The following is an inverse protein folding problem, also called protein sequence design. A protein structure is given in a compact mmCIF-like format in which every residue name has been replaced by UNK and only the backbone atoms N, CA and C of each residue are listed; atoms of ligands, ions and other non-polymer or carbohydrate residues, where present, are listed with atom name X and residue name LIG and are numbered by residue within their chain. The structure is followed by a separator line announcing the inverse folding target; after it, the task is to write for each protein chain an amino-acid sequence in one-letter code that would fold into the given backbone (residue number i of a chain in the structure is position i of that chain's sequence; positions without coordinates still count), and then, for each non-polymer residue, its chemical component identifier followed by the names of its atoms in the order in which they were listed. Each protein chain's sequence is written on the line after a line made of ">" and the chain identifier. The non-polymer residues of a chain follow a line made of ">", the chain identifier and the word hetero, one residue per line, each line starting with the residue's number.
data_IF_697190894421
#
_entry.id   IF_697190894421
#
_cell.length_a   1.000
_cell.length_b   1.000
_cell.length_c   1.000
_cell.angle_alpha   90.00
_cell.angle_beta   90.00
_cell.angle_gamma   90.00
#
_symmetry.space_group_name_H-M   'P 1'
#
loop_
_entity.id
_entity.type
_entity.pdbx_description
1 polymer ?
#
# COMPACT_ATOMS: atom_id res chain seq x y z
N UNK A 1 4.60 -8.04 -31.79
CA UNK A 1 3.47 -8.00 -31.52
C UNK A 1 3.39 -7.24 -30.18
N UNK A 2 2.52 -6.50 -29.74
CA UNK A 2 2.03 -5.87 -28.37
C UNK A 2 1.05 -6.49 -28.27
N UNK A 3 1.32 -6.46 -26.89
CA UNK A 3 0.49 -6.90 -25.80
C UNK A 3 -0.22 -5.95 -25.01
N UNK A 4 -1.56 -5.54 -24.74
CA UNK A 4 -1.53 -4.50 -23.26
C UNK A 4 -3.53 -4.63 -23.02
N UNK A 5 -3.34 -4.73 -22.03
CA UNK A 5 -4.61 -4.88 -21.04
C UNK A 5 -5.22 -3.69 -20.37
N UNK A 6 -5.77 -2.76 -21.07
CA UNK A 6 -5.81 -1.20 -20.38
C UNK A 6 -6.67 -1.23 -18.99
N UNK A 7 -7.51 -2.56 -18.83
CA UNK A 7 -8.14 -2.54 -17.54
C UNK A 7 -7.23 -2.88 -16.51
N UNK A 8 -5.83 -3.45 -16.29
CA UNK A 8 -5.31 -3.96 -15.42
C UNK A 8 -4.21 -3.10 -14.89
N UNK A 9 -4.85 -2.35 -13.87
CA UNK A 9 -4.22 -0.87 -13.73
C UNK A 9 -4.08 -1.61 -11.78
N UNK A 10 -2.88 -0.65 -11.54
CA UNK A 10 -2.46 -0.94 -10.32
C UNK A 10 -3.38 0.11 -9.37
N UNK A 11 -3.93 -0.04 -7.90
CA UNK A 11 -4.52 0.86 -7.34
C UNK A 11 -3.67 1.59 -6.01
N UNK A 12 -4.54 2.19 -5.69
CA UNK A 12 -3.31 3.48 -5.17
C UNK A 12 -3.48 2.90 -3.65
N UNK A 13 -2.65 2.63 -3.42
CA UNK A 13 -2.13 2.29 -1.74
C UNK A 13 -0.67 2.67 -0.86
N UNK A 14 -0.53 2.87 0.03
CA UNK A 14 0.86 3.27 0.62
C UNK A 14 1.39 2.05 0.72
N UNK A 15 0.72 0.93 0.84
CA UNK A 15 1.25 -1.03 0.83
C UNK A 15 0.93 -1.00 -0.75
N UNK A 16 2.15 -0.87 -1.38
CA UNK A 16 2.48 -0.53 -3.16
C UNK A 16 2.09 -2.44 -3.56
N UNK A 17 2.32 -3.13 -2.90
CA UNK A 17 2.49 -4.84 -3.05
C UNK A 17 0.49 -5.08 -2.88
N UNK A 18 -0.05 -4.23 -1.89
CA UNK A 18 -1.30 -4.66 -2.05
C UNK A 18 -1.98 -3.91 -3.11
N UNK A 19 -1.60 -2.79 -3.28
CA UNK A 19 -2.19 -2.11 -4.24
C UNK A 19 -2.21 -2.63 -5.53
N UNK A 20 -1.32 -3.75 -5.55
CA UNK A 20 -0.78 -4.27 -6.87
C UNK A 20 -1.86 -5.49 -7.00
N UNK A 21 -2.12 -5.93 -5.73
CA UNK A 21 -2.67 -7.28 -5.89
C UNK A 21 -4.37 -6.75 -6.10
N UNK A 22 -4.73 -5.36 -5.37
CA UNK A 22 -6.13 -5.24 -6.11
C UNK A 22 -6.53 -4.48 -7.24
N UNK A 23 -5.44 -4.22 -8.00
CA UNK A 23 -5.48 -4.11 -9.37
C UNK A 23 -5.40 -5.46 -10.34
N UNK A 24 -4.92 -6.64 -9.51
CA UNK A 24 -5.44 -7.63 -10.12
C UNK A 24 -6.04 -8.74 -9.73
N UNK A 25 -7.07 -8.85 -8.37
CA UNK A 25 -8.06 -9.10 -8.01
C UNK A 25 -9.12 -8.14 -8.98
N UNK A 26 -9.20 -7.11 -9.01
CA UNK A 26 -10.28 -5.74 -10.02
C UNK A 26 -10.54 -6.58 -11.43
N UNK A 27 -8.77 -6.59 -12.07
CA UNK A 27 -9.18 -7.17 -13.37
C UNK A 27 -9.54 -8.47 -13.64
N UNK A 28 -9.39 -9.26 -12.80
CA UNK A 28 -10.15 -10.71 -12.57
C UNK A 28 -11.67 -10.82 -12.40
N UNK A 29 -12.26 -9.45 -11.46
CA UNK A 29 -13.49 -8.94 -11.27
C UNK A 29 -13.94 -10.44 -9.71
N UNK A 30 -12.64 -10.26 -8.96
CA UNK A 30 -12.85 -10.87 -7.81
C UNK A 30 -13.24 -9.91 -6.82
N UNK A 31 -14.29 -9.50 -6.77
CA UNK A 31 -15.21 -8.43 -5.77
C UNK A 31 -15.09 -8.18 -4.25
N UNK A 32 -14.01 -7.45 -4.15
CA UNK A 32 -14.15 -7.46 -1.95
C UNK A 32 -13.07 -5.89 -1.94
N UNK A 33 -13.99 -5.70 -0.41
CA UNK A 33 -13.92 -4.17 -0.15
C UNK A 33 -11.60 -3.71 -0.03
N UNK A 34 -11.45 -3.08 0.14
CA UNK A 34 -10.04 -2.68 0.20
C UNK A 34 -9.67 -3.20 1.59
N UNK A 35 -10.11 -3.11 2.54
CA UNK A 35 -10.29 -3.95 4.14
C UNK A 35 -10.10 -5.34 4.21
N UNK A 36 -11.17 -6.10 3.29
CA UNK A 36 -11.25 -7.71 3.40
C UNK A 36 -9.78 -8.09 2.81
N UNK A 37 -9.01 -7.08 1.73
CA UNK A 37 -8.28 -7.46 0.74
C UNK A 37 -7.24 -7.36 2.02
N UNK A 38 -6.77 -6.03 2.71
CA UNK A 38 -5.48 -6.04 3.49
C UNK A 38 -5.66 -6.20 4.80
N UNK A 39 -6.81 -6.69 5.33
CA UNK A 39 -6.81 -7.27 6.37
C UNK A 39 -6.91 -8.86 6.33
N UNK A 40 -7.52 -9.60 5.56
CA UNK A 40 -7.29 -10.89 5.15
C UNK A 40 -6.09 -11.24 4.66
N UNK A 41 -5.21 -10.76 4.26
CA UNK A 41 -4.18 -11.02 3.97
C UNK A 41 -3.21 -10.86 4.81
N UNK A 42 -3.72 -9.83 6.27
CA UNK A 42 -2.80 -10.00 7.20
C UNK A 42 -2.14 -8.63 6.84
N UNK A 43 -1.89 -8.19 6.14
CA UNK A 43 -0.64 -7.16 5.56
C UNK A 43 -1.16 -5.96 6.85
N UNK A 44 -2.63 -5.40 7.06
CA UNK A 44 -3.22 -4.41 7.77
C UNK A 44 -2.32 -4.58 9.01
N UNK A 45 -2.30 -5.75 9.51
CA UNK A 45 -1.90 -5.83 10.71
C UNK A 45 0.40 -5.57 11.25
N UNK A 46 0.81 -5.39 9.53
CA UNK A 46 2.15 -5.60 10.17
C UNK A 46 2.43 -4.18 10.38
N UNK A 47 3.67 -4.06 11.26
CA UNK A 47 4.52 -2.96 11.32
C UNK A 47 5.92 -3.28 11.40
N UNK A 48 6.86 -3.24 10.25
CA UNK A 48 8.17 -3.08 10.04
C UNK A 48 8.88 -2.00 10.55
N UNK A 49 10.30 -1.54 11.27
CA UNK A 49 10.56 -0.44 11.78
C UNK A 49 12.06 -1.07 11.65
N UNK A 50 13.38 -0.84 11.33
CA UNK A 50 14.20 -0.92 11.69
C UNK A 50 15.00 0.40 12.81
N UNK A 51 16.35 0.44 13.00
CA UNK A 51 17.00 1.60 14.30
C UNK A 51 16.55 3.08 13.87
N UNK A 52 16.84 3.20 12.33
CA UNK A 52 16.54 4.64 11.61
C UNK A 52 15.37 4.88 11.06
N UNK A 53 14.68 3.79 10.83
CA UNK A 53 13.13 4.51 10.87
C UNK A 53 13.15 4.43 8.98
N UNK A 54 13.99 3.64 8.35
CA UNK A 54 14.35 4.29 7.02
C UNK A 54 13.26 3.35 5.83
N UNK A 55 12.78 4.24 4.86
CA UNK A 55 11.78 3.87 3.91
C UNK A 55 11.70 2.45 3.44
N UNK A 56 12.68 1.19 3.61
CA UNK A 56 13.27 0.18 3.43
C UNK A 56 12.03 -0.92 4.84
N UNK A 57 11.25 0.08 5.64
CA UNK A 57 10.27 -0.57 6.82
C UNK A 57 9.06 -1.21 5.91
N UNK A 58 8.69 -0.54 5.08
CA UNK A 58 7.16 -1.18 4.49
C UNK A 58 7.44 -2.26 3.68
N UNK A 59 8.59 -2.43 3.13
CA UNK A 59 8.64 -3.49 1.94
C UNK A 59 9.83 -4.51 2.19
N UNK A 60 10.55 -4.35 3.48
CA UNK A 60 12.04 -5.28 4.19
C UNK A 60 11.54 -6.54 5.19
N UNK A 61 10.32 -7.13 4.62
CA UNK A 61 10.03 -8.03 5.63
C UNK A 61 9.68 -9.61 4.44
N UNK A 62 9.92 -10.88 5.03
CA UNK A 62 9.00 -11.79 4.06
C UNK A 62 7.58 -11.77 3.74
N UNK A 63 7.54 -11.26 2.81
CA UNK A 63 5.96 -10.83 2.37
C UNK A 63 5.15 -12.34 1.79
N UNK A 64 5.88 -13.34 1.77
CA UNK A 64 5.17 -14.86 1.57
C UNK A 64 3.69 -14.86 2.16
N UNK A 65 3.31 -14.95 3.16
CA UNK A 65 2.00 -14.80 3.82
C UNK A 65 0.85 -13.90 3.38
N UNK A 66 1.19 -12.75 2.45
CA UNK A 66 0.94 -12.23 1.49
C UNK A 66 -0.18 -12.52 0.63
N UNK A 67 0.51 -14.43 -0.12
CA UNK A 67 0.29 -15.12 -0.94
C UNK A 67 -0.33 -16.03 -0.13
N UNK A 68 0.25 -17.01 0.78
CA UNK A 68 -0.51 -17.54 1.51
C UNK A 68 -1.57 -17.59 1.89
N UNK A 69 -2.21 -16.51 2.38
CA UNK A 69 -3.60 -16.17 2.98
C UNK A 69 -4.33 -15.63 1.65
N UNK A 70 -3.70 -15.42 0.50
CA UNK A 70 -4.72 -14.52 -0.59
C UNK A 70 -5.54 -15.93 -1.17
N UNK A 71 -4.89 -17.33 -1.05
CA UNK A 71 -6.11 -18.24 -1.54
C UNK A 71 -7.39 -17.73 -0.45
N UNK A 72 -7.52 -17.68 0.81
CA UNK A 72 -8.84 -17.32 1.45
C UNK A 72 -9.58 -16.69 0.63
N UNK A 73 -9.43 -15.38 0.15
CA UNK A 73 -9.63 -14.44 -0.16
C UNK A 73 -10.25 -14.57 -1.91
N UNK A 74 -9.84 -15.93 -2.07
CA UNK A 74 -10.34 -16.23 -3.71
C UNK A 74 -9.19 -15.62 -4.71
N UNK A 75 -8.03 -15.68 -4.37
CA UNK A 75 -6.89 -15.62 -5.28
C UNK A 75 -5.69 -16.19 -4.81
N UNK A 76 -5.40 -17.32 -6.20
CA UNK A 76 -3.53 -17.35 -6.19
C UNK A 76 -2.72 -16.59 -6.71
N UNK A 77 -1.15 -16.53 -6.43
CA UNK A 77 -0.37 -16.28 -6.56
C UNK A 77 0.66 -17.10 -6.97
N UNK A 78 1.13 -17.03 -8.12
CA UNK A 78 2.34 -17.63 -8.26
C UNK A 78 3.88 -16.93 -9.22
N UNK A 79 5.12 -17.52 -8.64
CA UNK A 79 5.74 -16.32 -9.21
C UNK A 79 7.27 -16.56 -9.45
N UNK A 80 8.75 -15.76 -10.18
CA UNK A 80 9.62 -16.32 -10.53
C UNK A 80 10.43 -15.42 -9.47
N UNK A 81 11.45 -15.70 -8.29
CA UNK A 81 12.09 -15.11 -7.24
C UNK A 81 13.68 -15.36 -7.71
N UNK A 82 14.84 -14.42 -7.47
CA UNK A 82 15.92 -14.36 -7.73
C UNK A 82 16.58 -13.14 -7.15
N UNK A 83 18.00 -13.29 -6.32
CA UNK A 83 18.61 -12.29 -6.10
C UNK A 83 19.98 -12.29 -7.33
N UNK A 84 20.09 -10.98 -7.28
CA UNK A 84 21.30 -10.71 -8.26
C UNK A 84 22.75 -11.27 -8.06
N UNK A 85 22.82 -12.03 -7.37
CA UNK A 85 23.85 -12.79 -7.01
C UNK A 85 23.62 -14.67 -7.22
N UNK A 86 22.10 -14.48 -7.71
CA UNK A 86 21.97 -16.01 -7.99
C UNK A 86 22.72 -16.69 -8.95
N UNK A 87 23.68 -17.69 -9.42
CA UNK A 87 23.92 -18.03 -10.69
C UNK A 87 22.79 -18.20 -11.58
N UNK A 88 21.51 -18.39 -11.67
CA UNK A 88 20.87 -18.38 -12.46
C UNK A 88 20.06 -17.28 -12.83
N UNK A 89 20.48 -16.37 -12.06
CA UNK A 89 19.80 -14.86 -12.49
C UNK A 89 19.35 -14.66 -13.72
N UNK A 90 19.97 -14.51 -14.78
CA UNK A 90 20.01 -14.52 -16.28
C UNK A 90 18.63 -15.38 -16.40
N UNK A 91 18.77 -16.74 -16.77
CA UNK A 91 17.59 -17.76 -16.76
C UNK A 91 16.89 -17.07 -15.98
N UNK A 92 16.22 -16.96 -14.89
CA UNK A 92 15.34 -16.66 -14.29
C UNK A 92 14.67 -15.14 -14.75
N UNK A 93 15.23 -14.52 -14.81
CA UNK A 93 14.97 -13.39 -15.72
C UNK A 93 14.47 -13.45 -16.76
N UNK A 94 14.85 -14.20 -17.67
CA UNK A 94 13.97 -14.84 -18.97
C UNK A 94 12.77 -15.82 -18.69
N UNK A 95 12.75 -16.63 -17.72
CA UNK A 95 11.88 -17.15 -17.06
C UNK A 95 10.68 -16.26 -16.92
N UNK A 96 11.07 -15.14 -15.56
CA UNK A 96 10.29 -14.15 -15.63
C UNK A 96 9.39 -13.62 -16.48
N UNK A 97 10.36 -13.17 -17.44
CA UNK A 97 10.05 -12.49 -18.93
C UNK A 97 8.29 -13.78 -19.92
N UNK A 98 9.03 -14.46 -19.90
CA UNK A 98 8.52 -15.57 -20.59
C UNK A 98 6.81 -16.04 -19.80
N UNK A 99 6.95 -16.23 -18.43
CA UNK A 99 5.95 -16.37 -18.26
C UNK A 99 5.08 -14.90 -18.02
N UNK A 100 5.56 -14.13 -17.77
CA UNK A 100 4.85 -12.63 -17.81
C UNK A 100 3.83 -12.86 -19.17
N UNK A 101 4.37 -13.23 -20.09
CA UNK A 101 3.73 -13.26 -21.72
C UNK A 101 3.04 -13.44 -21.38
N UNK A 102 3.05 -15.11 -21.38
CA UNK A 102 2.27 -16.15 -21.35
C UNK A 102 0.87 -16.26 -20.69
N UNK A 103 1.23 -15.54 -19.17
CA UNK A 103 -0.04 -15.19 -18.48
C UNK A 103 -0.73 -13.82 -18.98
N UNK A 104 -0.27 -12.99 -19.27
CA UNK A 104 -0.95 -12.11 -20.16
C UNK A 104 -1.89 -12.37 -21.30
N UNK A 105 -0.94 -13.54 -22.07
CA UNK A 105 -1.28 -13.63 -23.58
C UNK A 105 -2.98 -14.26 -23.37
N UNK A 106 -2.85 -15.40 -22.08
CA UNK A 106 -3.79 -16.32 -21.36
C UNK A 106 -5.07 -15.29 -20.96
N UNK A 107 -4.76 -13.69 -20.32
CA UNK A 107 -5.87 -12.67 -19.84
C UNK A 107 -5.62 -12.91 -18.73
N UNK A 108 -4.44 -13.41 -17.88
CA UNK A 108 -4.06 -13.48 -16.32
C UNK A 108 -3.73 -12.06 -16.25
N UNK A 109 -3.65 -11.55 -14.94
CA UNK A 109 -2.80 -10.33 -14.48
C UNK A 109 -1.18 -10.80 -13.91
N UNK A 110 -0.66 -9.96 -14.08
CA UNK A 110 1.07 -9.71 -13.70
C UNK A 110 1.17 -8.40 -12.54
N UNK A 111 2.26 -8.63 -12.04
CA UNK A 111 3.01 -7.69 -11.23
C UNK A 111 3.81 -7.90 -10.73
N UNK A 112 5.12 -6.79 -10.61
CA UNK A 112 6.38 -7.09 -10.10
C UNK A 112 7.00 -6.61 -9.28
N UNK A 113 7.95 -6.50 -8.51
CA UNK A 113 9.16 -5.36 -7.94
C UNK A 113 9.96 -4.67 -9.06
N UNK A 114 10.23 -3.38 -8.13
CA UNK A 114 11.06 -2.91 -8.91
C UNK A 114 11.27 -1.92 -10.12
N UNK A 115 10.15 -2.06 -10.85
CA UNK A 115 9.66 -1.71 -12.30
C UNK A 115 9.77 -0.58 -12.64
N UNK A 116 9.45 1.08 -11.86
CA UNK A 116 9.99 2.29 -11.99
C UNK A 116 11.08 2.35 -10.43
N UNK A 117 10.54 2.63 -9.48
CA UNK A 117 11.33 2.66 -7.86
C UNK A 117 11.28 1.19 -7.00
N UNK A 118 11.91 1.07 -6.06
CA UNK A 118 12.27 0.12 -5.42
C UNK A 118 10.34 -0.35 -4.80
N UNK A 119 9.59 -0.33 -5.50
CA UNK A 119 8.24 -1.21 -5.09
C UNK A 119 7.78 -1.70 -5.96
N UNK A 120 6.21 -1.88 -5.65
CA UNK A 120 5.47 -2.91 -6.46
C UNK A 120 4.55 -2.57 -7.36
N UNK A 121 4.03 -2.98 -8.59
CA UNK A 121 3.62 -2.26 -9.81
C UNK A 121 2.88 -3.73 -10.49
N UNK A 122 2.26 -2.87 -11.17
CA UNK A 122 1.09 -4.17 -11.87
C UNK A 122 1.41 -3.63 -13.52
N UNK A 123 1.89 -5.00 -14.19
CA UNK A 123 2.75 -5.01 -15.18
C UNK A 123 0.98 -5.59 -16.56
N UNK A 124 0.68 -4.34 -16.86
CA UNK A 124 -0.50 -4.22 -18.04
C UNK A 124 -0.28 -4.47 -19.36
N UNK A 125 1.11 -5.08 -20.01
CA UNK A 125 1.05 -5.52 -20.93
C UNK A 125 2.98 -5.46 -20.98
N UNK A 126 2.95 -5.93 -22.47
CA UNK A 126 4.24 -6.61 -23.40
C UNK A 126 4.77 -5.85 -24.22
N UNK A 127 5.94 -5.74 -25.05
CA UNK A 127 6.48 -5.58 -26.26
C UNK A 127 7.41 -6.65 -26.07
N UNK A 128 8.10 -6.47 -27.63
CA UNK A 128 9.22 -7.17 -28.13
C UNK A 128 10.67 -7.18 -27.10
N UNK A 129 10.28 -6.54 -26.03
CA UNK A 129 11.41 -5.40 -25.46
C UNK A 129 11.48 -5.63 -24.22
N UNK A 130 9.96 -5.71 -23.09
CA UNK A 130 9.45 -5.84 -22.05
C UNK A 130 8.49 -5.13 -21.80
N UNK A 131 8.11 -4.89 -20.50
CA UNK A 131 6.99 -5.14 -20.08
C UNK A 131 6.36 -3.22 -19.80
N UNK A 132 5.11 -3.49 -20.25
CA UNK A 132 4.39 -1.84 -20.02
C UNK A 132 3.91 -2.10 -18.47
N UNK A 133 3.94 -0.81 -17.91
CA UNK A 133 3.44 -1.14 -16.20
C UNK A 133 2.64 0.02 -15.60
N UNK A 134 1.46 -0.11 -14.51
CA UNK A 134 1.51 1.29 -13.43
C UNK A 134 1.84 1.10 -12.61
N UNK A 135 1.56 1.99 -11.71
CA UNK A 135 2.29 2.05 -9.89
C UNK A 135 2.49 3.47 -9.60
N UNK A 136 3.53 3.65 -8.34
CA UNK A 136 3.69 4.96 -8.37
C UNK A 136 4.82 5.47 -9.29
N UNK A 137 3.95 6.69 -9.23
CA UNK A 137 5.44 7.68 -10.25
C UNK A 137 5.61 7.55 -11.82
N UNK A 138 4.49 6.61 -12.27
CA UNK A 138 4.20 6.23 -13.54
C UNK A 138 3.44 7.77 -14.19
N UNK A 139 3.20 8.58 -13.80
CA UNK A 139 2.54 9.88 -14.21
C UNK A 139 3.23 10.17 -15.58
N UNK A 140 2.07 9.94 -16.67
CA UNK A 140 2.16 10.42 -18.54
C UNK A 140 3.12 11.86 -18.45
N UNK A 141 2.29 12.80 -17.45
CA UNK A 141 1.38 14.15 -17.72
C UNK A 141 1.63 14.83 -16.12
N UNK A 142 2.45 16.20 -16.20
CA UNK A 142 2.23 16.87 -14.88
C UNK A 142 1.71 18.18 -15.31
N UNK A 143 1.19 18.56 -14.51
CA UNK A 143 0.92 19.78 -14.38
C UNK A 143 0.15 20.83 -13.46
N UNK A 144 0.19 22.46 -13.70
CA UNK A 144 -0.32 23.10 -12.02
C UNK A 144 -1.54 23.36 -11.80
N UNK A 145 -2.32 23.17 -11.17
CA UNK A 145 -3.70 23.72 -10.67
C UNK A 145 -3.05 25.33 -9.62
N UNK A 146 -4.21 25.86 -9.90
CA UNK A 146 -4.16 27.20 -9.01
C UNK A 146 -3.99 27.51 -7.97
N UNK A 147 -2.91 27.70 -7.14
CA UNK A 147 -2.18 27.09 -5.59
C UNK A 147 -2.85 27.86 -5.21
N UNK A 148 -4.02 28.90 -4.98
CA UNK A 148 -5.10 29.76 -4.06
C UNK A 148 -6.08 29.25 -4.46
N UNK A 149 -6.15 27.77 -4.38
CA UNK A 149 -7.63 26.70 -4.85
C UNK A 149 -7.68 25.58 -3.82
N UNK A 150 -6.36 25.81 -2.98
CA UNK A 150 -6.24 24.39 -2.57
C UNK A 150 -7.01 24.31 -1.15
N UNK A 151 -8.01 25.05 -0.54
CA UNK A 151 -8.61 25.40 0.23
C UNK A 151 -10.21 24.01 -0.35
N UNK A 152 -10.25 24.40 -1.73
CA UNK A 152 -11.42 24.00 -2.29
C UNK A 152 -11.12 22.00 -2.50
N UNK A 153 -9.92 21.96 -3.08
CA UNK A 153 -9.79 20.31 -3.18
C UNK A 153 -9.74 19.86 -1.46
N UNK A 154 -9.38 20.64 -0.43
CA UNK A 154 -9.50 20.23 1.17
C UNK A 154 -10.61 19.76 1.87
N UNK A 155 -11.71 20.76 0.74
CA UNK A 155 -13.51 21.04 1.35
C UNK A 155 -13.97 19.52 0.28
N UNK A 156 -13.14 18.93 -0.43
CA UNK A 156 -13.93 17.89 -1.36
C UNK A 156 -14.60 18.42 -2.18
N UNK A 157 -14.45 19.84 -2.60
CA UNK A 157 -15.11 20.68 -3.87
C UNK A 157 -13.74 20.40 -5.11
N UNK A 158 -14.84 20.48 -6.03
CA UNK A 158 -14.28 20.46 -7.56
C UNK A 158 -15.20 21.39 -8.15
N UNK A 159 -14.54 22.47 -8.15
CA UNK A 159 -15.18 24.01 -8.75
C UNK A 159 -14.74 24.47 -10.32
N UNK A 160 -15.48 24.84 -11.07
CA UNK A 160 -15.53 25.42 -12.11
C UNK A 160 -14.11 25.77 -13.14
N UNK A 161 -13.46 26.56 -12.71
CA UNK A 161 -11.91 26.50 -12.80
C UNK A 161 -10.68 25.52 -12.51
N UNK A 162 -11.44 24.61 -11.60
CA UNK A 162 -10.77 23.05 -11.76
C UNK A 162 -11.22 22.34 -12.75
N UNK A 163 -12.27 22.15 -13.31
CA UNK A 163 -12.58 22.30 -14.75
C UNK A 163 -11.61 22.80 -16.18
N UNK A 164 -11.36 23.71 -15.55
CA UNK A 164 -11.31 24.95 -16.91
C UNK A 164 -9.86 24.43 -17.01
N UNK A 165 -8.93 24.49 -16.11
CA UNK A 165 -7.61 23.74 -15.80
C UNK A 165 -7.52 22.48 -16.43
N UNK A 166 -8.80 21.86 -16.48
CA UNK A 166 -8.59 20.19 -17.04
C UNK A 166 -9.03 20.21 -18.62
N UNK A 167 -9.44 20.93 -18.83
CA UNK A 167 -10.15 21.14 -19.96
C UNK A 167 -8.93 21.75 -20.59
N UNK A 168 -8.07 22.73 -20.67
CA UNK A 168 -7.71 23.79 -21.51
C UNK A 168 -6.67 22.80 -21.72
N UNK A 169 -6.16 21.69 -21.39
CA UNK A 169 -4.90 20.50 -21.12
C UNK A 169 -6.18 19.05 -21.72
N UNK A 170 -6.57 19.74 -22.25
CA UNK A 170 -7.92 18.14 -22.96
C UNK A 170 -7.94 17.51 -21.93
N UNK A 171 -8.38 17.43 -20.98
CA UNK A 171 -9.33 16.57 -20.07
C UNK A 171 -10.48 16.78 -19.67
N UNK A 172 -11.61 16.33 -20.00
CA UNK A 172 -12.80 16.80 -20.31
C UNK A 172 -13.81 15.65 -19.48
N UNK A 173 -13.77 16.11 -17.60
CA UNK A 173 -14.41 15.50 -17.11
C UNK A 173 -15.57 15.79 -16.47
N UNK A 174 -16.52 14.50 -16.52
CA UNK A 174 -18.12 14.44 -15.99
C UNK A 174 -18.73 15.14 -15.00
N UNK A 175 -20.04 15.73 -15.00
CA UNK A 175 -20.36 16.40 -14.07
C UNK A 175 -20.41 16.02 -12.78
N UNK A 176 -20.00 13.98 -12.62
CA UNK A 176 -19.87 13.84 -11.44
C UNK A 176 -18.43 13.47 -11.07
N UNK A 177 -17.77 15.05 -10.72
CA UNK A 177 -16.92 14.38 -10.06
C UNK A 177 -16.46 14.64 -8.34
N UNK A 178 -15.71 13.33 -7.81
CA UNK A 178 -15.59 13.28 -6.20
C UNK A 178 -14.16 13.67 -5.98
N UNK A 179 -13.53 14.21 -5.23
CA UNK A 179 -12.73 14.51 -4.38
C UNK A 179 -12.43 14.12 -3.11
N UNK A 180 -11.37 12.79 -2.95
CA UNK A 180 -11.09 12.47 -1.89
C UNK A 180 -9.71 12.61 -1.22
N UNK A 181 -9.40 12.71 -0.11
CA UNK A 181 -7.71 12.73 0.44
C UNK A 181 -7.74 10.97 0.66
N UNK A 182 -6.46 11.06 -0.25
CA UNK A 182 -5.96 9.52 0.04
C UNK A 182 -4.31 9.85 -0.13
N UNK A 183 -3.02 9.18 0.44
CA UNK A 183 -2.07 9.09 0.11
C UNK A 183 -1.43 10.62 0.65
N UNK A 184 -1.74 11.58 1.66
CA UNK A 184 -1.78 12.65 1.38
C UNK A 184 -1.51 13.75 0.39
N UNK A 185 -2.02 13.29 -0.66
CA UNK A 185 -2.66 14.18 -1.96
C UNK A 185 -4.56 14.08 -1.92
N UNK A 186 -4.41 15.00 -3.06
CA UNK A 186 -5.98 14.85 -3.34
C UNK A 186 -6.31 13.97 -4.53
N UNK A 187 -7.34 12.99 -4.60
CA UNK A 187 -7.32 12.19 -6.17
C UNK A 187 -8.74 13.12 -6.22
N UNK A 188 -8.80 13.02 -7.89
CA UNK A 188 -10.24 13.41 -8.23
C UNK A 188 -10.58 12.37 -8.93
N UNK A 189 -11.98 11.94 -8.68
CA UNK A 189 -12.37 10.87 -9.03
C UNK A 189 -13.58 11.29 -10.39
N UNK A 190 -13.35 11.03 -11.66
CA UNK A 190 -14.47 10.93 -12.52
C UNK A 190 -15.40 9.50 -12.34
N UNK A 191 -16.70 9.97 -11.67
CA UNK A 191 -17.59 8.49 -11.06
C UNK A 191 -18.00 7.95 -12.06
N UNK A 192 -18.51 8.98 -13.72
CA UNK A 192 -19.31 8.46 -15.06
C UNK A 192 -18.07 7.84 -15.53
N UNK A 193 -16.90 8.73 -16.07
CA UNK A 193 -16.12 7.62 -16.71
C UNK A 193 -15.24 6.66 -15.82
N UNK A 194 -14.52 6.73 -14.93
CA UNK A 194 -13.96 6.01 -13.76
C UNK A 194 -12.27 6.63 -13.53
N UNK A 195 -12.06 7.64 -14.58
CA UNK A 195 -11.16 8.54 -14.49
C UNK A 195 -10.26 8.78 -13.29
N UNK A 196 -9.32 9.07 -12.70
CA UNK A 196 -9.20 9.46 -11.39
C UNK A 196 -8.10 10.34 -12.09
N UNK A 197 -7.40 11.50 -10.94
CA UNK A 197 -6.12 12.16 -10.83
C UNK A 197 -5.66 12.58 -9.48
N UNK A 198 -4.11 12.63 -9.39
CA UNK A 198 -3.61 12.95 -8.25
C UNK A 198 -3.01 13.99 -8.48
N UNK A 199 -3.28 15.26 -6.75
CA UNK A 199 -3.44 16.13 -6.71
C UNK A 199 -2.17 16.43 -5.82
N UNK A 200 -0.89 16.84 -5.62
CA UNK A 200 0.54 16.41 -5.22
C UNK A 200 0.74 17.88 -4.96
N UNK A 201 0.51 18.36 -3.54
CA UNK A 201 1.08 19.43 -3.05
C UNK A 201 2.70 19.27 -3.49
N UNK A 202 3.74 20.56 -3.75
CA UNK A 202 4.95 20.44 -3.59
C UNK A 202 5.50 21.69 -2.41
N UNK A 203 6.59 21.21 -2.27
CA UNK A 203 7.21 21.99 -1.10
C UNK A 203 7.17 23.57 -0.83
N UNK A 204 6.65 24.43 -2.30
CA UNK A 204 6.97 25.18 -2.45
C UNK A 204 4.73 25.64 -2.30
N UNK A 205 4.14 24.80 -1.81
CA UNK A 205 2.61 24.73 -2.22
C UNK A 205 1.89 24.84 -3.42
N UNK A 206 3.21 24.07 -4.45
CA UNK A 206 2.45 24.20 -5.71
C UNK A 206 1.66 23.02 -6.11
N UNK A 207 0.16 23.68 -6.12
CA UNK A 207 -0.52 22.07 -6.49
C UNK A 207 -0.54 21.11 -8.04
N UNK A 208 0.07 20.33 -7.83
CA UNK A 208 0.60 19.21 -9.26
C UNK A 208 -0.75 18.74 -9.31
N UNK A 209 -0.51 18.46 -10.63
CA UNK A 209 -1.95 17.26 -10.86
C UNK A 209 -0.54 16.33 -11.68
N UNK A 210 -0.91 15.17 -11.31
CA UNK A 210 0.01 13.92 -11.85
C UNK A 210 -1.48 13.39 -12.47
N UNK A 211 -0.70 12.89 -13.99
CA UNK A 211 -2.31 11.91 -14.53
C UNK A 211 -3.11 10.96 -13.63
N UNK A 212 -3.50 10.00 -14.50
CA UNK A 212 -4.07 8.86 -13.70
C UNK A 212 -3.14 8.03 -13.30
N UNK A 213 -3.57 8.51 -11.68
CA UNK A 213 -2.49 7.51 -11.01
C UNK A 213 -2.86 5.73 -11.21
N UNK A 214 -3.69 5.52 -11.45
CA UNK A 214 -4.24 4.37 -11.91
C UNK A 214 -3.93 4.18 -13.42
N UNK A 215 -3.69 4.86 -14.57
CA UNK A 215 -3.56 4.71 -15.84
C UNK A 215 -1.66 5.41 -16.25
N UNK A 216 -1.50 6.05 -15.46
CA UNK A 216 -0.09 6.42 -16.00
C UNK A 216 0.98 5.15 -16.06
N UNK A 217 1.69 5.25 -17.17
CA UNK A 217 2.50 4.33 -17.09
C UNK A 217 3.63 4.11 -17.89
N UNK A 218 4.59 3.20 -17.35
CA UNK A 218 6.15 3.02 -17.55
C UNK A 218 6.56 1.93 -18.33
N UNK A 219 7.67 1.89 -18.80
CA UNK A 219 8.29 0.75 -19.68
C UNK A 219 9.81 0.39 -19.14
N UNK A 220 9.79 -1.10 -18.76
CA UNK A 220 11.43 -1.53 -18.39
C UNK A 220 11.45 -2.65 -19.33
N UNK A 221 12.58 -2.59 -20.17
CA UNK A 221 13.25 -3.72 -20.45
C UNK A 221 13.31 -5.28 -19.84
N UNK A 222 13.00 -6.39 -19.96
CA UNK A 222 12.58 -7.46 -19.90
C UNK A 222 14.48 -7.67 -18.59
N UNK A 223 15.21 -7.54 -19.32
CA UNK A 223 16.46 -8.01 -18.58
C UNK A 223 17.51 -7.06 -17.85
N UNK A 224 16.22 -5.95 -17.58
CA UNK A 224 16.81 -5.03 -16.44
C UNK A 224 16.21 -5.18 -15.59
N UNK A 225 14.79 -6.52 -15.40
CA UNK A 225 14.01 -6.60 -14.04
C UNK A 225 15.29 -6.99 -13.10
N UNK A 226 15.22 -6.41 -11.61
CA UNK A 226 16.38 -6.83 -10.85
C UNK A 226 17.69 -6.65 -11.14
N UNK A 227 18.29 -5.90 -12.16
CA UNK A 227 19.46 -5.60 -12.06
C UNK A 227 19.82 -4.22 -11.48
N UNK A 228 18.72 -3.51 -10.74
CA UNK A 228 19.17 -2.13 -10.01
C UNK A 228 19.69 -2.50 -8.62
N UNK A 229 20.04 -1.34 -8.09
CA UNK A 229 20.86 -1.78 -6.88
C UNK A 229 20.12 -2.77 -5.66
N UNK A 230 19.11 -2.57 -5.69
CA UNK A 230 18.14 -4.09 -4.78
C UNK A 230 18.95 -5.31 -5.07
N UNK A 231 18.86 -5.47 -6.16
CA UNK A 231 19.11 -6.92 -6.73
C UNK A 231 18.58 -7.97 -6.77
N UNK A 232 16.96 -7.51 -6.92
CA UNK A 232 16.13 -8.33 -6.58
C UNK A 232 15.10 -8.02 -7.66
N UNK A 233 14.70 -9.87 -8.20
CA UNK A 233 13.95 -10.01 -9.15
C UNK A 233 13.05 -10.63 -8.63
N UNK A 234 11.82 -10.21 -8.43
CA UNK A 234 10.43 -10.37 -8.46
C UNK A 234 9.48 -10.45 -9.46
N UNK A 235 8.35 -11.21 -9.79
CA UNK A 235 7.32 -11.27 -11.17
C UNK A 235 6.24 -12.13 -10.43
N UNK A 236 5.15 -11.54 -10.61
CA UNK A 236 4.54 -12.66 -10.23
C UNK A 236 2.94 -12.72 -10.84
N UNK A 237 2.39 -13.86 -11.50
CA UNK A 237 1.15 -14.16 -11.95
C UNK A 237 -0.05 -14.40 -10.82
N UNK A 238 -1.20 -14.03 -11.48
CA UNK A 238 -2.25 -13.66 -10.19
C UNK A 238 -3.16 -14.72 -10.94
N UNK A 239 -4.07 -15.42 -10.49
CA UNK A 239 -5.52 -16.52 -10.69
C UNK A 239 -6.76 -16.38 -10.21
N UNK A 240 -7.01 -16.89 -10.50
CA UNK A 240 -8.62 -17.02 -9.23
C UNK A 240 -7.87 -17.95 -9.03
N UNK A 241 -8.66 -18.37 -7.16
CA UNK A 241 -8.86 -19.52 -6.49
C UNK A 241 -9.50 -19.51 -5.59
N UNK A 242 -9.89 -20.99 -4.86
CA UNK A 242 -10.99 -21.04 -4.25
C UNK A 242 -10.89 -19.80 -3.16
N UNK A 243 -12.05 -19.33 -2.60
CA UNK A 243 -12.34 -18.39 -1.55
C UNK A 243 -12.54 -19.21 -0.43
N UNK A 244 -11.94 -18.94 1.25
CA UNK A 244 -12.43 -19.55 2.03
C UNK A 244 -13.82 -19.41 2.51
N UNK A 245 -13.96 -19.79 3.74
CA UNK A 245 -15.50 -18.80 4.12
C UNK A 245 -14.84 -17.46 5.17
N UNK A 246 -15.46 -16.83 5.33
CA UNK A 246 -15.58 -15.65 6.45
C UNK A 246 -14.77 -16.21 7.70
N UNK A 247 -15.43 -16.70 8.10
CA UNK A 247 -14.67 -17.37 9.71
C UNK A 247 -13.23 -18.22 9.24
N UNK A 248 -12.89 -18.46 8.71
CA UNK A 248 -11.47 -18.62 7.90
C UNK A 248 -10.73 -17.51 7.72
N UNK A 249 -11.36 -17.12 6.88
CA UNK A 249 -10.11 -15.69 6.34
C UNK A 249 -10.04 -15.05 7.94
N UNK A 250 -10.89 -14.59 8.55
CA UNK A 250 -11.09 -13.97 9.49
C UNK A 250 -10.20 -14.61 10.70
N UNK A 251 -9.77 -15.86 10.33
CA UNK A 251 -9.04 -16.44 11.98
C UNK A 251 -8.03 -16.89 11.71
N UNK A 252 -7.15 -16.90 10.29
CA UNK A 252 -6.00 -16.96 9.89
C UNK A 252 -5.37 -15.73 10.12
N UNK A 253 -6.16 -14.47 9.34
CA UNK A 253 -5.47 -13.36 9.28
C UNK A 253 -4.98 -12.75 10.66
N UNK A 254 -5.43 -13.20 11.65
CA UNK A 254 -5.85 -12.73 12.93
C UNK A 254 -4.52 -13.61 13.72
N UNK A 255 -4.41 -14.97 13.59
CA UNK A 255 -3.43 -15.52 14.17
C UNK A 255 -1.92 -15.16 13.32
N UNK A 256 -1.79 -15.25 11.62
CA UNK A 256 -1.02 -14.32 11.29
C UNK A 256 -0.42 -13.04 12.15
N UNK A 257 -1.35 -12.14 12.40
CA UNK A 257 -1.02 -11.06 13.09
C UNK A 257 -0.22 -11.29 14.35
N UNK A 258 -1.02 -12.11 15.27
CA UNK A 258 -0.54 -12.67 16.61
C UNK A 258 1.10 -12.99 16.29
N UNK A 259 1.16 -14.09 15.47
CA UNK A 259 2.26 -14.13 14.97
C UNK A 259 3.43 -13.56 14.59
N UNK A 260 3.35 -12.80 13.62
CA UNK A 260 4.12 -11.37 13.11
C UNK A 260 4.47 -10.83 14.08
N UNK A 261 3.55 -9.94 15.32
CA UNK A 261 4.22 -9.36 16.18
C UNK A 261 4.77 -9.75 17.17
N UNK A 262 5.59 -11.01 17.14
CA UNK A 262 6.31 -11.83 17.93
C UNK A 262 7.92 -11.54 17.22
N UNK A 263 8.03 -10.62 16.22
CA UNK A 263 9.05 -10.89 15.03
C UNK A 263 9.75 -11.90 15.02
N UNK A 264 9.09 -13.29 14.63
CA UNK A 264 9.93 -14.54 13.77
C UNK A 264 10.63 -14.16 12.90
N UNK A 265 12.23 -15.01 13.16
CA UNK A 265 12.82 -14.73 11.85
C UNK A 265 12.95 -15.09 10.77
N UNK A 266 11.44 -16.22 10.41
CA UNK A 266 10.86 -16.70 9.19
C UNK A 266 9.86 -15.12 8.53
N UNK A 267 9.65 -14.15 8.96
CA UNK A 267 8.97 -13.08 8.94
C UNK A 267 9.89 -12.12 8.37
N UNK A 268 10.85 -11.98 9.82
CA UNK A 268 11.38 -10.47 10.08
C UNK A 268 13.02 -10.63 10.04
N UNK A 269 13.03 -9.91 9.19
CA UNK A 269 14.87 -9.52 8.80
C UNK A 269 15.54 -9.19 9.76
N UNK A 270 16.78 -9.42 9.99
CA UNK A 270 17.97 -8.86 11.37
C UNK A 270 18.21 -7.29 11.08
N UNK A 271 17.72 -6.72 12.22
CA UNK A 271 17.80 -5.09 12.30
C UNK A 271 16.68 -4.63 12.40
N UNK A 272 15.60 -5.28 12.02
CA UNK A 272 13.79 -4.87 11.95
C UNK A 272 13.34 -5.24 13.21
N UNK A 273 12.14 -5.06 13.82
CA UNK A 273 11.32 -4.69 14.42
C UNK A 273 9.72 -4.30 14.39
N UNK A 274 8.93 -5.49 15.24
CA UNK A 274 7.93 -5.40 14.82
C UNK A 274 6.62 -5.28 15.48
N UNK A 275 5.54 -5.09 15.69
CA UNK A 275 4.12 -4.84 16.88
C UNK A 275 4.88 -3.53 17.95
N UNK A 276 4.96 -4.29 19.66
CA UNK A 276 4.82 -3.17 20.33
C UNK A 276 6.64 -3.30 20.27
N UNK A 277 7.50 -3.74 19.91
CA UNK A 277 8.95 -3.82 20.39
C UNK A 277 9.12 -2.89 19.10
N UNK A 278 8.65 -3.15 17.20
CA UNK A 278 8.61 -1.48 16.77
C UNK A 278 8.28 -0.54 17.10
N UNK A 279 7.33 0.16 17.64
CA UNK A 279 6.97 1.41 18.28
C UNK A 279 8.28 1.79 18.79
N UNK A 280 8.59 1.05 19.96
CA UNK A 280 9.56 0.81 20.86
C UNK A 280 10.61 1.83 20.30
N UNK A 281 11.22 0.74 18.92
CA UNK A 281 12.49 1.50 18.06
C UNK A 281 12.33 2.48 17.45
N UNK A 282 10.79 2.88 16.80
CA UNK A 282 10.73 4.09 16.17
C UNK A 282 10.85 5.35 17.21
N UNK A 283 10.18 5.28 18.43
CA UNK A 283 10.37 6.29 19.33
C UNK A 283 11.89 6.34 20.06
N UNK A 284 12.50 5.08 19.91
CA UNK A 284 13.85 5.47 20.63
C UNK A 284 14.66 6.63 19.29
N UNK A 285 14.12 6.06 18.10
CA UNK A 285 14.96 6.37 16.63
C UNK A 285 15.17 8.21 16.63
N UNK A 286 13.37 8.30 16.93
CA UNK A 286 12.74 10.15 16.84
C UNK A 286 13.63 10.77 18.00
N UNK A 287 13.58 9.81 19.47
CA UNK A 287 14.33 10.42 21.05
C UNK A 287 15.77 11.17 20.84
N UNK A 288 16.49 9.87 19.98
CA UNK A 288 17.85 9.97 19.39
C UNK A 288 18.17 10.50 18.46
N UNK A 289 17.59 11.16 17.67
CA UNK A 289 17.95 12.13 16.68
C UNK A 289 18.66 11.00 15.24
N UNK A 290 18.07 9.57 15.50
CA UNK A 290 18.57 8.96 14.57
C UNK A 290 17.41 8.57 13.42
N UNK A 291 16.36 8.86 13.62
CA UNK A 291 15.24 8.91 12.87
C UNK A 291 15.73 9.29 11.21
N UNK A 292 15.15 8.65 9.97
CA UNK A 292 15.60 9.58 8.65
C UNK A 292 14.07 9.68 8.42
N UNK A 293 14.38 11.27 7.88
CA UNK A 293 12.84 12.42 7.83
C UNK A 293 12.16 11.87 6.64
N UNK A 294 12.92 11.05 5.68
CA UNK A 294 11.75 10.53 4.63
C UNK A 294 11.89 9.31 4.99
N UNK A 295 12.04 8.32 5.29
CA UNK A 295 12.01 6.78 5.59
C UNK A 295 10.98 7.50 7.49
N UNK A 296 10.59 7.95 8.01
CA UNK A 296 9.52 8.58 8.90
C UNK A 296 8.28 8.65 8.36
N UNK A 297 8.38 9.82 7.74
CA UNK A 297 7.30 10.48 6.83
C UNK A 297 6.29 9.16 5.99
N UNK A 298 7.34 8.36 5.16
CA UNK A 298 7.02 7.11 4.76
C UNK A 298 6.03 6.23 5.36
N UNK A 299 7.16 5.75 6.43
CA UNK A 299 6.45 4.75 7.44
C UNK A 299 5.57 5.30 8.09
N UNK A 300 4.89 6.79 8.57
CA UNK A 300 3.94 7.02 9.29
C UNK A 300 2.97 6.73 8.25
N UNK A 301 2.86 7.04 7.15
CA UNK A 301 1.53 6.94 5.88
C UNK A 301 1.19 5.46 5.74
N UNK A 302 2.45 4.94 5.14
CA UNK A 302 2.25 3.31 5.53
C UNK A 302 1.82 2.65 6.20
N UNK A 303 1.79 3.18 7.61
CA UNK A 303 1.41 2.33 8.78
C UNK A 303 0.32 2.92 9.77
N UNK A 304 -0.15 4.09 9.17
CA UNK A 304 -1.76 4.62 9.41
C UNK A 304 -2.32 3.88 8.48
N UNK A 305 -1.85 4.23 7.83
CA UNK A 305 -3.07 2.87 6.63
C UNK A 305 -3.52 1.47 6.36
N UNK A 306 -2.53 1.00 6.69
CA UNK A 306 -2.41 -0.49 7.56
C UNK A 306 -3.41 -0.11 8.70
N UNK A 307 -3.42 0.80 9.64
CA UNK A 307 -4.10 0.64 11.17
C UNK A 307 -5.76 0.77 10.77
N UNK A 308 -5.76 1.59 9.90
CA UNK A 308 -7.53 2.13 9.66
C UNK A 308 -7.60 1.19 8.75
N UNK A 309 -6.87 0.40 7.89
CA UNK A 309 -7.58 -0.71 7.16
C UNK A 309 -7.77 -2.24 7.97
N UNK A 310 -7.63 -2.17 8.69
CA UNK A 310 -7.18 -3.22 9.94
C UNK A 310 -8.34 -2.82 11.29
N UNK A 311 -8.84 -1.63 11.31
CA UNK A 311 -10.00 -1.04 12.15
C UNK A 311 -11.31 -1.52 11.12
N UNK A 312 -11.01 -0.99 9.93
CA UNK A 312 -12.47 -1.36 8.80
C UNK A 312 -12.45 -2.47 8.77
N UNK A 313 -11.31 -3.62 8.57
CA UNK A 313 -11.79 -5.07 8.26
C UNK A 313 -12.01 -5.74 9.39
N UNK A 314 -11.71 -5.50 10.44
CA UNK A 314 -12.30 -6.14 11.80
C UNK A 314 -14.04 -5.35 11.97
N UNK A 315 -14.62 -4.49 11.71
CA UNK A 315 -15.85 -3.89 11.63
C UNK A 315 -16.70 -4.71 10.31
N UNK A 316 -16.18 -4.33 8.97
CA UNK A 316 -16.56 -5.95 7.91
C UNK A 316 -16.76 -7.20 8.54
N UNK A 317 -15.94 -7.58 8.98
CA UNK A 317 -15.70 -9.17 9.81
C UNK A 317 -16.95 -8.86 11.01
N UNK A 318 -17.03 -8.31 11.84
CA UNK A 318 -18.10 -7.81 12.74
C UNK A 318 -19.19 -8.09 12.06
N UNK A 319 -19.59 -7.21 10.39
CA UNK A 319 -21.09 -7.24 10.04
C UNK A 319 -21.18 -8.99 9.42
N UNK A 320 -20.10 -9.66 8.94
CA UNK A 320 -20.20 -10.62 8.23
C UNK A 320 -20.52 -12.07 9.19
N UNK A 321 -19.35 -11.92 10.10
CA UNK A 321 -19.67 -13.24 10.96
C UNK A 321 -21.03 -13.15 12.01
N UNK A 322 -21.38 -11.90 12.55
CA UNK A 322 -22.68 -11.70 13.68
C UNK A 322 -22.23 -12.28 14.66
N UNK A 323 -23.00 -12.53 15.43
CA UNK A 323 -23.51 -12.93 16.87
C UNK A 323 -22.92 -14.34 16.36
N UNK A 324 -21.95 -14.86 17.96
CA UNK A 324 -21.26 -14.32 19.26
C UNK A 324 -20.39 -13.36 19.07
N UNK A 325 -19.84 -13.06 17.76
CA UNK A 325 -18.25 -12.53 17.17
C UNK A 325 -18.38 -10.93 17.27
N UNK A 326 -19.50 -10.41 16.72
CA UNK A 326 -19.43 -9.04 16.13
C UNK A 326 -19.12 -8.13 17.46
N UNK A 327 -19.55 -8.19 18.37
CA UNK A 327 -18.91 -7.24 19.85
C UNK A 327 -17.86 -7.19 19.89
N UNK A 328 -16.88 -8.17 19.67
CA UNK A 328 -15.27 -8.71 20.09
C UNK A 328 -15.03 -8.09 19.04
N UNK A 329 -15.36 -8.14 17.79
CA UNK A 329 -14.35 -7.80 16.59
C UNK A 329 -14.69 -6.02 16.49
N UNK A 330 -15.57 -5.62 16.81
CA UNK A 330 -15.96 -3.88 16.80
C UNK A 330 -15.12 -3.64 18.11
N UNK A 331 -14.98 -4.44 19.55
CA UNK A 331 -13.82 -3.43 20.58
C UNK A 331 -12.50 -4.10 20.18
N UNK A 332 -12.54 -4.63 19.18
CA UNK A 332 -11.05 -4.80 18.74
C UNK A 332 -10.48 -3.65 17.64
N UNK A 333 -11.85 -3.15 16.61
CA UNK A 333 -11.64 -2.45 15.46
C UNK A 333 -11.45 -1.25 16.51
N UNK A 334 -12.44 -0.32 17.69
CA UNK A 334 -11.74 0.71 18.14
C UNK A 334 -10.66 0.82 18.71
N UNK A 335 -9.98 0.26 19.04
CA UNK A 335 -8.63 -0.09 19.49
C UNK A 335 -7.71 -0.15 18.04
N UNK A 336 -7.78 -0.76 17.10
CA UNK A 336 -6.88 0.02 15.78
C UNK A 336 -7.50 1.35 15.00
N UNK A 337 -8.31 1.27 15.44
CA UNK A 337 -8.90 2.94 14.90
C UNK A 337 -8.03 4.09 15.66
N UNK A 338 -8.30 3.80 17.17
CA UNK A 338 -7.22 4.59 18.05
C UNK A 338 -6.01 4.71 17.35
N UNK A 339 -5.64 3.42 17.03
CA UNK A 339 -3.98 3.35 17.06
C UNK A 339 -3.42 4.30 15.70
N UNK A 340 -5.05 3.77 14.69
CA UNK A 340 -4.82 4.76 12.75
C UNK A 340 -4.79 6.52 13.21
N UNK A 341 -5.51 6.43 14.28
CA UNK A 341 -5.59 8.24 14.50
C UNK A 341 -4.20 8.76 14.88
N UNK A 342 -3.85 7.93 15.80
CA UNK A 342 -2.63 8.46 16.34
C UNK A 342 -1.70 8.74 15.68
N UNK A 343 -1.09 7.70 14.76
CA UNK A 343 -0.60 7.56 13.61
C UNK A 343 -0.61 8.46 12.53
N UNK A 344 -2.29 8.73 12.25
CA UNK A 344 -2.63 9.52 11.17
C UNK A 344 -1.69 11.73 11.71
N UNK A 345 -1.61 11.46 13.53
CA UNK A 345 -0.64 12.65 13.78
C UNK A 345 0.22 12.56 13.40
N UNK A 346 1.23 11.76 13.36
CA UNK A 346 3.06 11.48 13.13
C UNK A 346 2.60 11.56 11.50
N UNK A 347 1.54 11.76 10.84
CA UNK A 347 1.67 11.51 9.43
C UNK A 347 1.71 12.81 9.36
N UNK A 348 0.84 13.49 9.79
CA UNK A 348 0.61 15.02 9.75
C UNK A 348 1.81 15.85 10.37
N UNK A 349 2.60 15.67 11.19
CA UNK A 349 3.92 16.14 11.77
C UNK A 349 4.85 15.79 10.53
N UNK A 350 4.94 15.33 9.82
CA UNK A 350 5.89 14.36 9.07
C UNK A 350 5.15 14.12 7.67
N UNK A 351 4.77 15.28 6.83
CA UNK A 351 3.76 14.52 5.55
C UNK A 351 4.96 14.60 5.13
N UNK A 352 4.53 13.11 4.17
CA UNK A 352 5.64 12.65 2.96
C UNK A 352 5.59 13.20 1.75
N UNK A 353 4.53 14.14 0.84
CA UNK A 353 4.50 15.25 0.07
C UNK A 353 5.43 16.39 -0.16
N UNK A 354 4.57 17.15 1.15
CA UNK A 354 4.96 18.30 1.49
C UNK A 354 6.36 18.36 2.52
N UNK A 355 7.00 17.43 2.39
CA UNK A 355 8.45 17.08 3.25
C UNK A 355 9.22 18.42 3.50
N UNK A 356 9.26 18.58 4.71
CA UNK A 356 10.85 19.61 4.92
C UNK A 356 12.04 18.51 5.27
N UNK A 357 13.27 19.02 5.05
CA UNK A 357 14.30 17.97 5.80
C UNK A 357 14.28 18.36 7.13
N UNK A 358 13.92 20.07 7.33
CA UNK A 358 14.16 19.92 8.56
C UNK A 358 13.49 19.61 9.76
N UNK A 359 12.20 19.53 9.27
CA UNK A 359 10.64 19.37 10.40
C UNK A 359 11.21 18.05 11.55
N UNK A 360 12.21 16.85 10.66
CA UNK A 360 12.56 15.84 11.79
C UNK A 360 13.34 16.21 12.88
N UNK A 361 13.97 17.14 12.98
CA UNK A 361 15.18 17.52 13.86
C UNK A 361 14.23 19.24 14.81
N UNK A 362 12.76 19.17 14.62
CA UNK A 362 11.83 19.81 15.44
C UNK A 362 11.53 19.36 16.67
N UNK A 363 12.21 20.00 17.81
CA UNK A 363 12.29 18.97 19.12
C UNK A 363 10.40 19.13 19.94
N UNK A 364 10.06 20.00 19.19
CA UNK A 364 8.06 20.08 19.35
C UNK A 364 7.51 18.79 18.47
N UNK A 365 8.30 18.95 17.12
CA UNK A 365 7.15 17.92 16.16
C UNK A 365 7.88 16.64 17.27
N UNK A 366 9.30 16.08 17.33
CA UNK A 366 9.51 15.25 17.80
C UNK A 366 8.96 14.99 19.02
N UNK A 367 8.68 15.58 20.15
CA UNK A 367 7.73 15.33 20.96
C UNK A 367 6.86 14.85 21.20
N UNK A 368 5.72 15.54 19.87
CA UNK A 368 4.41 15.86 19.69
C UNK A 368 4.38 13.61 18.97
N UNK A 369 5.20 13.74 18.17
CA UNK A 369 5.28 12.23 17.57
C UNK A 369 5.32 11.38 18.40
N UNK A 370 6.38 11.37 19.61
CA UNK A 370 6.73 10.35 20.86
C UNK A 370 5.56 10.27 21.78
N UNK A 371 4.84 11.38 22.08
CA UNK A 371 3.39 10.98 22.29
C UNK A 371 2.61 10.27 21.61
N UNK A 372 2.25 10.51 19.97
CA UNK A 372 1.06 10.11 19.49
C UNK A 372 1.84 8.47 19.23
N UNK A 373 2.98 8.04 19.00
CA UNK A 373 3.50 6.80 19.04
C UNK A 373 3.22 6.11 19.90
N UNK A 374 3.31 6.73 21.37
CA UNK A 374 3.04 5.81 22.65
C UNK A 374 1.71 5.59 22.63
N UNK A 375 0.55 6.39 22.45
CA UNK A 375 -0.31 6.29 22.66
C UNK A 375 -1.12 4.61 21.20
N UNK A 376 -0.38 5.10 20.28
CA UNK A 376 -0.44 4.11 19.13
C UNK A 376 -0.12 2.83 19.33
N UNK A 377 1.02 2.75 20.09
CA UNK A 377 1.60 1.63 21.09
C UNK A 377 0.44 1.06 22.09
N UNK A 378 0.28 1.83 22.98
CA UNK A 378 -0.80 1.71 24.27
C UNK A 378 -2.01 1.09 23.02
N UNK A 379 -2.49 1.48 22.47
CA UNK A 379 -3.65 1.09 21.76
C UNK A 379 -3.65 -0.24 20.45
N UNK A 380 -2.50 -0.61 20.26
CA UNK A 380 -1.98 -1.48 18.86
C UNK A 380 -2.25 -2.85 20.19
N UNK A 381 -1.58 -2.73 21.64
CA UNK A 381 -1.20 -3.56 22.62
C UNK A 381 -2.44 -4.04 22.83
N UNK A 382 -3.45 -3.55 23.44
CA UNK A 382 -5.03 -3.67 23.47
C UNK A 382 -5.63 -4.10 22.58
N UNK A 383 -5.55 -3.53 21.35
CA UNK A 383 -6.14 -4.38 20.01
C UNK A 383 -6.01 -5.90 20.10
N UNK A 384 -4.40 -5.89 20.13
CA UNK A 384 -4.13 -7.51 20.09
C UNK A 384 -4.23 -8.51 20.94
N UNK A 385 -3.84 -8.15 22.18
CA UNK A 385 -5.14 -8.85 23.43
C UNK A 385 -6.37 -9.01 23.03
N UNK A 386 -7.26 -8.36 22.60
CA UNK A 386 -8.68 -8.47 21.69
C UNK A 386 -8.11 -10.05 20.94
N UNK A 387 -7.64 -9.64 19.66
CA UNK A 387 -7.53 -10.58 18.33
C UNK A 387 -7.31 -11.88 18.88
N UNK A 388 -6.33 -11.71 19.95
CA UNK A 388 -5.87 -13.37 20.79
C UNK A 388 -7.34 -13.99 21.27
N UNK A 389 -7.98 -13.27 22.16
CA UNK A 389 -9.53 -13.41 22.69
C UNK A 389 -10.03 -13.70 21.81
N UNK A 390 -10.67 -13.43 20.42
CA UNK A 390 -11.19 -13.34 19.33
C UNK A 390 -10.72 -14.68 18.52
N UNK A 391 -9.37 -15.09 18.30
CA UNK A 391 -8.81 -16.38 17.64
C UNK A 391 -9.29 -17.35 18.37
N UNK A 392 -9.07 -17.54 20.19
CA UNK A 392 -9.76 -18.42 20.78
C UNK A 392 -11.08 -18.77 20.76
N UNK A 393 -12.27 -18.15 20.27
CA UNK A 393 -13.52 -18.30 20.08
C UNK A 393 -13.69 -18.79 19.25
N UNK A 394 -12.66 -18.29 17.53
CA UNK A 394 -13.34 -18.62 16.24
C UNK A 394 -13.13 -20.13 16.05
N UNK A 395 -11.85 -20.73 17.42
CA UNK A 395 -12.29 -22.31 17.31
C UNK A 395 -10.35 -22.44 16.00
#
# INVERSE_FOLDING_TARGET
>A
MAIKHEKLLWRPFWATHIGAIKGCTDFLGIGMSDAWLSGGSGHAFVLNVNDTVSAAGPTAWNTEMVRLLGHNLGYGISGVFARRSDPQFQSKQKLAWETAKQALDDGLPCYGWELGLAEYYVINGYNQYGYFYSGIGTAEYRFDLVQERRAELSDGLFSSAHRQAFSMRGFELSGHVRIERRFGCWIIVDEANGDRFSVLEDANGRLMVHGDYAISQGFKQWDDLGAAQTGLLELYTVERAYSSDDKAVVKESLEFALEFAKAPRKWVMEGFHTGDSGYGTWIRALENHRADGFGTAYNAACWQESRMLAALFLKEAADRLGEPYADRLREAADWYDTAAQQLDVVARLFPFHTRKFQHIREDEAIRDAVRALSEARHAERRGMEKLEGIVKVLG
#
